data_IF_335476796322
#
_entry.id   IF_335476796322
#
_cell.length_a   1.000
_cell.length_b   1.000
_cell.length_c   1.000
_cell.angle_alpha   90.00
_cell.angle_beta   90.00
_cell.angle_gamma   90.00
#
_symmetry.space_group_name_H-M   'P 1'
#
loop_
_entity.id
_entity.type
_entity.pdbx_description
1 polymer ?
#
# COMPACT_ATOMS: atom_id res chain seq x y z
N UNK A 1 -23.37 39.93 -3.63
CA UNK A 1 -22.72 39.32 -3.49
C UNK A 1 -21.05 39.33 -3.39
N UNK A 2 -20.41 40.29 -2.64
CA UNK A 2 -19.20 40.73 -3.19
C UNK A 2 -18.07 40.31 -2.11
N UNK A 3 -18.43 39.94 -0.94
CA UNK A 3 -17.61 39.94 0.68
C UNK A 3 -16.87 38.97 0.64
N UNK A 4 -16.30 37.80 -0.34
CA UNK A 4 -15.32 37.05 0.06
C UNK A 4 -14.45 36.96 -0.76
N UNK A 5 -14.02 38.13 -1.42
CA UNK A 5 -12.46 38.33 -1.43
C UNK A 5 -11.31 38.93 -1.04
N UNK A 6 -11.62 39.13 0.13
CA UNK A 6 -11.20 40.69 0.98
C UNK A 6 -10.54 39.82 2.37
N UNK A 7 -10.98 38.70 2.53
CA UNK A 7 -9.73 37.67 3.54
C UNK A 7 -8.38 37.78 2.92
N UNK A 8 -7.90 37.73 1.76
CA UNK A 8 -6.65 37.57 1.27
C UNK A 8 -5.83 38.64 1.03
N UNK A 9 -6.58 39.89 1.53
CA UNK A 9 -5.64 40.82 1.49
C UNK A 9 -5.09 41.63 2.68
N UNK A 10 -5.19 40.99 4.21
CA UNK A 10 -4.74 41.34 4.98
C UNK A 10 -3.67 41.29 5.82
N UNK A 11 -2.90 39.97 5.43
CA UNK A 11 -1.55 39.36 6.07
C UNK A 11 -0.45 39.67 5.30
N UNK A 12 -0.04 40.62 4.56
CA UNK A 12 0.84 41.75 4.24
C UNK A 12 0.99 42.75 4.90
N UNK A 13 1.47 42.20 6.56
CA UNK A 13 2.23 43.15 6.93
C UNK A 13 3.03 42.38 8.73
N UNK A 14 4.30 41.75 8.20
CA UNK A 14 5.48 41.28 9.06
C UNK A 14 6.41 41.90 8.29
N UNK A 15 7.17 43.18 8.47
CA UNK A 15 8.29 43.62 8.10
C UNK A 15 9.51 43.07 9.21
N UNK A 16 10.27 42.38 8.15
CA UNK A 16 11.54 41.93 8.49
C UNK A 16 12.46 41.84 7.59
N UNK A 17 13.44 42.66 7.30
CA UNK A 17 14.57 42.91 6.72
C UNK A 17 14.57 42.14 5.26
N UNK A 18 14.66 42.89 4.57
CA UNK A 18 15.69 43.32 3.03
C UNK A 18 17.20 42.79 3.45
N UNK A 19 17.12 41.10 3.25
CA UNK A 19 18.73 40.71 3.15
C UNK A 19 18.52 41.10 1.74
N UNK A 20 19.79 41.58 0.98
CA UNK A 20 20.37 41.61 -0.52
C UNK A 20 21.06 40.23 0.04
N UNK A 21 20.71 39.29 -1.02
CA UNK A 21 21.11 38.01 -0.99
C UNK A 21 20.97 37.45 -2.09
N UNK A 22 21.81 37.51 -2.99
CA UNK A 22 22.57 36.80 -4.29
C UNK A 22 21.16 36.29 -5.12
N UNK A 23 21.43 37.52 -6.43
CA UNK A 23 20.57 37.29 -7.64
C UNK A 23 20.54 36.05 -8.24
N UNK A 24 21.78 35.36 -8.01
CA UNK A 24 21.91 33.74 -8.43
C UNK A 24 20.57 32.48 -7.91
N UNK A 25 20.50 32.73 -6.82
CA UNK A 25 20.10 31.86 -5.72
C UNK A 25 18.45 31.23 -6.14
N UNK A 26 17.81 32.25 -6.96
CA UNK A 26 16.53 32.84 -6.62
C UNK A 26 15.64 31.98 -8.07
N UNK A 27 17.02 32.03 -9.04
CA UNK A 27 16.49 31.27 -10.38
C UNK A 27 16.14 30.01 -10.36
N UNK A 28 17.14 28.92 -9.47
CA UNK A 28 17.57 27.88 -8.86
C UNK A 28 15.96 27.10 -8.42
N UNK A 29 15.46 28.00 -7.34
CA UNK A 29 14.28 27.60 -6.53
C UNK A 29 12.81 28.23 -7.56
N UNK A 30 13.19 29.46 -8.36
CA UNK A 30 11.90 29.30 -9.20
C UNK A 30 12.26 27.96 -10.34
N UNK A 31 13.57 27.50 -10.97
CA UNK A 31 13.16 26.32 -12.10
C UNK A 31 12.29 25.17 -11.24
N UNK A 32 13.43 24.92 -9.81
CA UNK A 32 12.24 23.84 -9.37
C UNK A 32 10.68 23.72 -9.09
N UNK A 33 10.48 25.12 -9.03
CA UNK A 33 8.81 25.65 -8.71
C UNK A 33 8.71 25.12 -10.21
N UNK A 34 8.59 25.47 -11.27
CA UNK A 34 8.35 25.11 -12.41
C UNK A 34 8.32 23.88 -13.22
N UNK A 35 9.49 23.03 -12.51
CA UNK A 35 9.41 21.57 -12.89
C UNK A 35 8.30 20.49 -11.90
N UNK A 36 7.90 21.65 -10.99
CA UNK A 36 6.78 20.75 -10.10
C UNK A 36 5.70 20.95 -10.79
N UNK A 37 5.21 22.38 -11.09
CA UNK A 37 4.29 23.02 -11.95
C UNK A 37 3.67 22.33 -13.15
N UNK A 38 4.68 21.86 -13.71
CA UNK A 38 4.73 21.53 -15.21
C UNK A 38 4.75 19.62 -14.54
N UNK A 39 5.22 19.21 -13.91
CA UNK A 39 4.46 17.97 -13.26
C UNK A 39 2.77 18.00 -12.79
N UNK A 40 2.53 19.05 -12.37
CA UNK A 40 1.10 19.01 -12.20
C UNK A 40 0.34 19.41 -13.11
N UNK A 41 0.78 20.50 -14.21
CA UNK A 41 0.11 20.55 -15.50
C UNK A 41 0.25 19.01 -16.42
N UNK A 42 1.39 18.78 -16.37
CA UNK A 42 1.27 16.88 -17.19
C UNK A 42 0.09 16.01 -16.45
N UNK A 43 0.41 15.98 -14.83
CA UNK A 43 -0.80 15.08 -14.26
C UNK A 43 -2.48 15.51 -15.12
N UNK A 44 -2.48 16.84 -14.56
CA UNK A 44 -4.01 17.53 -15.20
C UNK A 44 -4.00 17.12 -16.56
N UNK A 45 -3.31 16.81 -17.64
CA UNK A 45 -3.09 16.65 -18.96
C UNK A 45 -3.31 15.15 -19.26
N UNK A 46 -3.45 14.58 -18.31
CA UNK A 46 -3.43 12.71 -18.75
C UNK A 46 -4.77 12.54 -18.70
N UNK A 47 -4.57 11.35 -19.88
CA UNK A 47 -6.15 11.14 -19.89
C UNK A 47 -6.62 10.37 -18.65
N UNK A 48 -5.55 10.06 -17.44
CA UNK A 48 -6.59 9.03 -16.18
C UNK A 48 -5.76 10.21 -14.87
N UNK A 49 -6.26 11.14 -14.68
CA UNK A 49 -5.41 11.61 -13.02
C UNK A 49 -5.59 11.17 -12.33
N UNK A 50 -6.62 10.30 -11.89
CA UNK A 50 -6.70 9.66 -10.89
C UNK A 50 -5.57 8.35 -10.20
N UNK A 51 -5.33 7.76 -11.70
CA UNK A 51 -4.45 6.89 -12.01
C UNK A 51 -3.06 7.26 -11.77
N UNK A 52 -2.50 8.46 -12.26
CA UNK A 52 -1.46 8.93 -12.37
C UNK A 52 -0.63 9.48 -10.84
N UNK A 53 -2.03 9.67 -10.40
CA UNK A 53 -2.12 10.55 -8.77
C UNK A 53 -1.73 9.35 -7.93
N UNK A 54 -2.42 8.04 -8.13
CA UNK A 54 -2.72 7.18 -7.15
C UNK A 54 -1.07 6.57 -7.14
N UNK A 55 -0.73 6.52 -8.26
CA UNK A 55 0.19 5.68 -8.93
C UNK A 55 1.86 6.83 -7.95
N UNK A 56 1.66 8.22 -7.81
CA UNK A 56 2.43 8.94 -7.12
C UNK A 56 2.65 8.60 -5.82
N UNK A 57 1.28 8.67 -4.97
CA UNK A 57 1.25 8.01 -3.72
C UNK A 57 2.12 6.77 -3.59
N UNK A 58 2.04 5.81 -4.46
CA UNK A 58 2.05 4.34 -4.67
C UNK A 58 3.63 4.60 -4.74
N UNK A 59 4.59 5.57 -5.10
CA UNK A 59 5.90 5.65 -5.18
C UNK A 59 6.45 4.78 -6.84
N UNK A 60 5.19 4.82 -7.43
CA UNK A 60 5.34 4.20 -8.99
C UNK A 60 5.97 4.89 -9.78
N UNK A 61 5.67 6.52 -9.71
CA UNK A 61 6.07 7.28 -10.55
C UNK A 61 7.69 7.49 -10.47
N UNK A 62 8.32 6.64 -11.68
CA UNK A 62 9.66 6.80 -12.29
C UNK A 62 10.41 8.50 -11.97
N UNK A 63 9.78 9.36 -12.88
CA UNK A 63 9.91 10.52 -13.15
C UNK A 63 9.19 11.87 -11.83
N UNK A 64 8.64 11.44 -11.29
CA UNK A 64 8.33 12.11 -10.27
C UNK A 64 9.20 12.01 -8.56
N UNK A 65 9.85 10.17 -8.88
CA UNK A 65 10.34 9.85 -8.04
C UNK A 65 12.19 10.50 -8.38
N UNK A 66 12.38 10.58 -9.50
CA UNK A 66 13.98 11.64 -9.83
C UNK A 66 13.81 12.86 -9.58
N UNK A 67 12.57 13.29 -9.38
CA UNK A 67 12.62 14.97 -9.80
C UNK A 67 12.18 15.37 -7.90
N UNK A 68 12.31 14.63 -7.14
CA UNK A 68 12.44 14.53 -5.72
C UNK A 68 13.73 14.42 -5.35
N UNK A 69 14.04 13.37 -6.54
CA UNK A 69 15.79 12.77 -5.63
C UNK A 69 16.56 13.69 -6.36
N UNK A 70 16.07 14.73 -7.31
CA UNK A 70 17.11 16.14 -8.19
C UNK A 70 16.83 17.18 -6.71
N UNK A 71 15.45 17.68 -6.74
CA UNK A 71 15.56 18.18 -5.11
C UNK A 71 16.41 18.34 -4.45
N UNK A 72 15.77 16.96 -3.87
CA UNK A 72 16.48 16.37 -2.23
C UNK A 72 18.83 16.67 -2.33
N UNK A 73 18.99 16.04 -3.77
CA UNK A 73 20.16 15.81 -4.22
C UNK A 73 20.53 17.99 -3.96
N UNK A 74 19.72 18.80 -4.94
CA UNK A 74 20.09 19.93 -5.21
C UNK A 74 20.29 21.05 -3.51
N UNK A 75 19.10 20.39 -2.64
CA UNK A 75 19.35 21.19 -1.58
C UNK A 75 20.03 20.31 0.11
N UNK A 76 20.52 19.21 -0.63
CA UNK A 76 21.86 18.79 0.13
C UNK A 76 23.07 18.73 -0.11
N UNK A 77 23.31 19.46 -1.66
CA UNK A 77 24.51 19.91 -2.20
C UNK A 77 24.71 21.25 -1.04
N UNK A 78 23.38 22.38 -1.40
CA UNK A 78 23.98 23.68 -0.58
C UNK A 78 24.35 23.21 1.20
N UNK A 79 23.87 22.55 1.59
CA UNK A 79 24.14 21.82 3.30
C UNK A 79 25.81 21.71 3.85
N UNK A 80 25.82 22.30 4.49
CA UNK A 80 27.86 21.97 5.12
C UNK A 80 27.21 20.58 5.55
N UNK A 81 29.10 20.22 5.39
CA UNK A 81 29.08 18.40 5.52
C UNK A 81 28.49 18.03 7.26
N UNK A 82 28.24 18.53 8.38
CA UNK A 82 27.73 18.00 9.29
C UNK A 82 26.43 17.60 9.39
N UNK A 83 25.30 18.55 8.76
CA UNK A 83 24.42 18.48 8.11
C UNK A 83 24.19 17.24 7.34
N UNK A 84 24.69 17.14 6.02
CA UNK A 84 24.67 15.66 5.49
C UNK A 84 24.94 14.95 6.09
N UNK A 85 25.81 14.65 7.01
CA UNK A 85 25.72 13.39 7.72
C UNK A 85 24.95 12.86 8.43
N UNK A 86 24.04 13.61 9.07
CA UNK A 86 23.10 13.52 10.04
C UNK A 86 21.83 13.59 9.17
N UNK A 87 21.48 13.99 8.40
CA UNK A 87 20.53 13.55 7.31
C UNK A 87 20.91 12.37 6.48
N UNK A 88 22.04 12.15 6.24
CA UNK A 88 22.36 10.79 5.65
C UNK A 88 21.72 9.44 6.60
N UNK A 89 22.40 9.83 8.16
CA UNK A 89 21.76 9.08 8.97
C UNK A 89 20.70 8.26 9.16
N UNK A 90 19.65 10.15 9.51
CA UNK A 90 18.74 9.12 9.63
C UNK A 90 17.97 8.91 8.20
N UNK A 91 18.45 9.60 7.45
CA UNK A 91 17.32 8.76 5.78
C UNK A 91 17.96 7.56 5.64
N UNK A 92 18.91 7.06 6.19
CA UNK A 92 19.29 5.22 6.90
C UNK A 92 18.11 4.47 7.87
N UNK A 93 17.99 5.53 8.22
CA UNK A 93 17.21 4.80 9.60
C UNK A 93 15.69 5.50 9.12
N UNK A 94 15.70 6.09 8.58
CA UNK A 94 14.34 6.11 7.83
C UNK A 94 13.63 5.25 7.09
N UNK A 95 14.74 4.90 5.96
CA UNK A 95 14.67 3.43 5.23
C UNK A 95 14.79 2.31 5.83
N UNK A 96 15.68 2.18 6.60
CA UNK A 96 15.61 0.87 7.28
C UNK A 96 13.93 0.56 8.11
N UNK A 97 13.49 1.70 8.47
CA UNK A 97 11.84 1.65 8.81
C UNK A 97 10.92 1.65 7.85
N UNK A 98 11.07 2.30 6.63
CA UNK A 98 10.46 1.87 5.56
C UNK A 98 10.33 0.69 4.81
N UNK A 99 11.45 0.00 5.15
CA UNK A 99 11.57 -1.37 4.50
C UNK A 99 10.87 -2.17 5.52
N UNK A 100 11.22 -2.07 6.69
CA UNK A 100 10.34 -2.59 7.76
C UNK A 100 9.23 -2.45 7.51
N UNK A 101 8.60 -1.23 7.21
CA UNK A 101 6.98 -0.97 7.28
C UNK A 101 6.24 -1.18 6.13
N UNK A 102 7.18 -1.49 4.83
CA UNK A 102 7.20 -1.91 3.52
C UNK A 102 6.68 -3.66 3.88
N UNK A 103 7.05 -4.68 4.17
CA UNK A 103 7.00 -5.59 4.99
C UNK A 103 5.66 -5.78 6.00
N UNK A 104 4.91 -4.35 6.01
CA UNK A 104 3.82 -4.25 6.69
C UNK A 104 2.68 -3.45 5.73
N UNK A 105 2.63 -3.32 4.54
CA UNK A 105 1.54 -2.66 3.77
C UNK A 105 1.01 -3.64 3.20
N UNK A 106 -0.59 -3.18 2.76
CA UNK A 106 -1.64 -4.66 2.58
C UNK A 106 -1.08 -5.13 0.68
N UNK A 107 -0.15 -5.90 0.27
CA UNK A 107 -0.10 -6.74 -0.28
C UNK A 107 -1.47 -7.25 -1.00
N UNK A 108 -2.44 -6.39 -1.96
CA UNK A 108 -3.36 -7.13 -2.42
C UNK A 108 -2.86 -8.46 -3.06
N UNK A 109 -3.09 -9.94 -3.44
CA UNK A 109 -3.05 -10.67 -4.38
C UNK A 109 -2.00 -11.80 -4.33
N UNK A 110 -1.43 -11.81 -3.15
CA UNK A 110 -0.39 -12.74 -2.77
C UNK A 110 -0.42 -12.92 -1.07
N UNK A 111 -1.31 -13.99 -0.46
CA UNK A 111 -0.67 -14.43 0.78
C UNK A 111 0.59 -15.18 0.45
N UNK A 112 1.32 -14.07 1.62
CA UNK A 112 2.76 -14.28 1.42
C UNK A 112 2.96 -15.54 1.92
N UNK A 113 4.11 -15.91 1.19
CA UNK A 113 4.69 -17.21 1.76
C UNK A 113 5.08 -17.58 3.30
N UNK A 114 5.09 -16.42 4.01
CA UNK A 114 5.30 -16.30 5.44
C UNK A 114 3.72 -16.53 6.03
N UNK A 115 2.76 -16.42 5.47
CA UNK A 115 1.37 -16.37 5.73
C UNK A 115 0.72 -17.78 5.22
N UNK A 116 1.02 -18.49 4.26
CA UNK A 116 0.83 -19.54 4.13
C UNK A 116 1.54 -20.77 5.07
N UNK A 117 2.89 -20.21 5.45
CA UNK A 117 3.59 -21.00 5.95
C UNK A 117 3.37 -21.12 7.87
N UNK A 118 2.98 -20.03 8.29
CA UNK A 118 2.47 -20.22 9.29
C UNK A 118 1.24 -20.75 9.57
N UNK A 119 0.06 -20.51 8.43
CA UNK A 119 -1.13 -20.93 8.60
C UNK A 119 -1.24 -22.52 8.68
N UNK A 120 -0.57 -23.06 8.09
CA UNK A 120 0.04 -24.60 8.59
C UNK A 120 0.46 -25.40 9.62
N UNK A 121 1.39 -24.34 10.24
CA UNK A 121 2.10 -24.29 11.66
C UNK A 121 0.55 -23.73 12.48
N UNK A 122 0.09 -23.20 12.34
CA UNK A 122 -1.36 -23.08 13.00
C UNK A 122 -2.00 -24.35 13.21
N UNK A 123 -2.39 -24.92 11.77
CA UNK A 123 -3.50 -26.12 11.40
C UNK A 123 -2.95 -26.73 12.49
N UNK A 124 -1.09 -27.13 12.16
CA UNK A 124 -0.95 -28.52 13.24
C UNK A 124 -0.99 -28.53 13.95
N UNK A 125 -0.88 -26.89 15.01
CA UNK A 125 -0.71 -26.62 16.06
C UNK A 125 -2.07 -27.33 16.87
N UNK A 126 -3.32 -26.68 16.33
CA UNK A 126 -4.68 -27.53 16.25
C UNK A 126 -4.63 -28.77 15.91
N UNK A 127 -3.72 -29.90 15.63
CA UNK A 127 -3.98 -30.82 15.24
C UNK A 127 -4.42 -31.48 13.99
N UNK A 128 -4.43 -30.54 13.11
CA UNK A 128 -4.96 -30.82 11.64
C UNK A 128 -4.07 -30.64 10.90
N UNK A 129 -4.19 -31.34 9.95
CA UNK A 129 -3.58 -31.46 8.36
C UNK A 129 -4.10 -30.60 7.95
N UNK A 130 -3.05 -29.60 7.14
CA UNK A 130 -3.37 -28.27 6.17
C UNK A 130 -4.13 -29.10 4.72
N UNK A 131 -3.45 -30.40 4.53
CA UNK A 131 -3.96 -30.77 3.08
C UNK A 131 -4.83 -32.02 3.21
N UNK A 132 -5.56 -32.32 4.73
CA UNK A 132 -6.72 -32.86 4.37
C UNK A 132 -7.62 -32.27 4.31
N UNK A 133 -8.55 -32.97 3.07
CA UNK A 133 -9.43 -32.23 2.52
C UNK A 133 -10.98 -32.61 3.38
N UNK A 134 -10.67 -33.58 4.02
CA UNK A 134 -12.04 -33.85 4.91
C UNK A 134 -12.26 -32.82 6.03
N UNK A 135 -11.10 -33.10 6.71
CA UNK A 135 -10.90 -32.27 8.10
C UNK A 135 -10.78 -30.37 7.36
N UNK A 136 -10.88 -30.36 6.11
CA UNK A 136 -11.21 -29.00 5.54
C UNK A 136 -12.75 -28.71 5.34
N UNK A 137 -13.59 -29.79 5.02
CA UNK A 137 -15.10 -30.17 4.97
C UNK A 137 -15.68 -29.85 6.22
N UNK A 138 -15.12 -31.15 7.51
CA UNK A 138 -16.01 -30.69 8.91
C UNK A 138 -15.50 -29.31 9.11
N UNK A 139 -14.57 -28.40 9.04
CA UNK A 139 -14.58 -27.24 9.39
C UNK A 139 -15.53 -26.51 9.11
N UNK A 140 -15.47 -26.52 7.79
CA UNK A 140 -17.26 -25.76 6.96
C UNK A 140 -17.93 -26.08 7.63
N UNK A 141 -18.65 -27.33 7.43
CA UNK A 141 -19.61 -28.23 8.35
C UNK A 141 -20.02 -27.49 9.75
N UNK A 142 -19.27 -27.34 10.32
CA UNK A 142 -19.30 -26.92 11.72
C UNK A 142 -19.05 -25.17 11.71
N UNK A 143 -19.04 -24.74 10.59
CA UNK A 143 -18.91 -22.69 10.67
C UNK A 143 -18.02 -21.99 11.50
N UNK A 144 -16.97 -23.01 11.11
CA UNK A 144 -15.50 -23.29 11.70
C UNK A 144 -15.21 -22.41 10.64
N UNK A 145 -14.66 -20.46 11.44
CA UNK A 145 -14.39 -19.43 10.33
C UNK A 145 -12.92 -19.79 10.41
N UNK A 146 -12.28 -19.85 11.39
CA UNK A 146 -11.17 -19.64 11.80
C UNK A 146 -10.14 -20.74 11.06
N UNK A 147 -10.76 -22.30 11.37
CA UNK A 147 -9.89 -23.67 10.85
C UNK A 147 -10.38 -23.06 9.20
N UNK A 148 -11.29 -22.52 8.92
CA UNK A 148 -11.65 -22.58 7.29
C UNK A 148 -10.60 -21.26 6.77
N UNK A 149 -10.45 -20.53 7.48
CA UNK A 149 -9.41 -19.47 6.96
C UNK A 149 -8.04 -19.75 6.82
N UNK A 150 -7.38 -20.47 8.44
CA UNK A 150 -6.28 -21.33 7.95
C UNK A 150 -6.21 -22.13 6.91
N UNK A 151 -6.90 -22.86 6.45
CA UNK A 151 -6.61 -24.07 5.53
C UNK A 151 -6.74 -23.35 4.41
N UNK A 152 -7.13 -22.56 3.79
CA UNK A 152 -7.56 -21.09 2.91
C UNK A 152 -5.92 -20.47 2.70
N UNK A 153 -5.37 -20.16 3.57
CA UNK A 153 -4.00 -19.30 3.55
C UNK A 153 -3.22 -21.13 3.53
N UNK A 154 -3.23 -21.58 4.14
CA UNK A 154 -2.48 -22.87 3.96
C UNK A 154 -2.13 -23.70 2.92
N UNK A 155 -3.46 -23.40 1.58
CA UNK A 155 -3.22 -23.78 -0.18
C UNK A 155 -3.09 -25.11 0.39
N UNK A 156 -3.34 -26.05 0.82
CA UNK A 156 -3.86 -27.18 0.78
C UNK A 156 -4.17 -28.37 0.45
N UNK A 157 -5.54 -27.37 0.51
CA UNK A 157 -6.69 -28.15 0.16
C UNK A 157 -7.30 -27.66 -1.14
N UNK A 158 -7.74 -28.30 -2.04
CA UNK A 158 -8.81 -28.01 -3.11
C UNK A 158 -9.61 -27.47 -2.51
N UNK A 159 -10.57 -26.20 -2.96
CA UNK A 159 -12.03 -25.56 -3.04
C UNK A 159 -12.99 -25.62 -3.84
N UNK A 160 -12.79 -26.43 -5.14
CA UNK A 160 -13.63 -26.61 -5.78
C UNK A 160 -14.10 -28.36 -5.80
N UNK A 161 -13.37 -29.25 -4.91
CA UNK A 161 -13.16 -30.51 -4.37
C UNK A 161 -14.66 -30.73 -3.91
N UNK A 162 -15.28 -31.74 -4.51
CA UNK A 162 -17.29 -32.10 -3.77
C UNK A 162 -16.76 -33.14 -2.71
N UNK A 163 -17.54 -32.86 -1.72
CA UNK A 163 -17.71 -33.99 -0.94
C UNK A 163 -18.18 -35.50 -1.19
N UNK A 164 -18.60 -36.58 -0.68
CA UNK A 164 -19.04 -37.26 -1.04
C UNK A 164 -20.48 -36.92 -1.59
N UNK A 165 -21.38 -36.29 -0.99
CA UNK A 165 -22.63 -35.85 -1.13
C UNK A 165 -22.87 -34.79 -2.55
N UNK A 166 -21.81 -34.57 -3.18
CA UNK A 166 -21.41 -34.05 -4.66
C UNK A 166 -21.66 -32.29 -4.06
N UNK A 167 -21.90 -31.84 -2.85
CA UNK A 167 -21.43 -30.76 -2.51
C UNK A 167 -20.25 -30.09 -2.52
N UNK A 168 -19.65 -28.86 -2.94
CA UNK A 168 -18.55 -28.34 -2.82
C UNK A 168 -18.89 -27.58 -1.30
N UNK A 169 -17.56 -27.07 -0.80
CA UNK A 169 -17.39 -26.21 0.80
C UNK A 169 -17.97 -24.83 0.36
N UNK A 170 -18.45 -24.68 -0.53
CA UNK A 170 -18.93 -23.41 -0.54
C UNK A 170 -20.68 -23.44 -0.80
N UNK A 171 -21.36 -24.58 -1.17
CA UNK A 171 -22.25 -25.12 -1.18
C UNK A 171 -22.75 -25.22 0.62
N UNK A 172 -21.95 -26.18 0.80
CA UNK A 172 -22.28 -26.28 2.55
C UNK A 172 -22.43 -25.08 3.17
N UNK A 173 -20.84 -23.80 3.15
CA UNK A 173 -21.38 -22.97 3.74
C UNK A 173 -22.61 -22.13 3.45
N UNK A 174 -23.05 -21.94 2.34
CA UNK A 174 -24.70 -21.35 1.64
C UNK A 174 -25.78 -21.97 2.75
N UNK A 175 -25.64 -23.23 2.50
CA UNK A 175 -27.04 -24.20 3.05
C UNK A 175 -26.88 -24.01 5.21
N UNK A 176 -25.71 -23.54 5.23
CA UNK A 176 -25.76 -23.64 6.79
C UNK A 176 -26.07 -21.86 7.21
N UNK A 177 -26.47 -21.08 6.35
CA UNK A 177 -26.77 -20.08 6.28
C UNK A 177 -25.29 -19.21 7.04
N UNK A 178 -24.25 -19.68 6.85
CA UNK A 178 -23.07 -18.57 7.17
C UNK A 178 -22.53 -17.89 5.87
N UNK A 179 -23.08 -16.70 5.87
CA UNK A 179 -22.87 -16.06 4.66
C UNK A 179 -21.70 -14.99 4.65
N UNK A 180 -20.62 -15.29 5.50
CA UNK A 180 -19.25 -15.01 5.69
C UNK A 180 -18.46 -15.73 5.30
N UNK A 181 -18.66 -17.04 5.92
CA UNK A 181 -17.92 -18.26 5.43
C UNK A 181 -17.82 -18.61 4.00
N UNK A 182 -19.28 -18.23 3.11
CA UNK A 182 -19.15 -18.46 1.50
C UNK A 182 -18.65 -17.66 1.09
N UNK A 183 -18.61 -16.07 1.53
CA UNK A 183 -18.17 -15.18 1.04
C UNK A 183 -16.55 -15.35 1.18
N UNK A 184 -15.76 -15.58 2.18
CA UNK A 184 -14.48 -16.24 2.55
C UNK A 184 -13.99 -16.97 1.17
N UNK A 185 -14.69 -18.06 1.14
CA UNK A 185 -14.56 -19.64 0.58
C UNK A 185 -14.91 -18.98 -1.08
N UNK A 186 -15.67 -18.16 -1.50
CA UNK A 186 -15.85 -17.75 -2.92
C UNK A 186 -15.24 -17.12 -3.35
N UNK A 187 -14.52 -16.03 -2.48
CA UNK A 187 -12.94 -15.04 -2.78
C UNK A 187 -11.87 -15.71 -3.31
N UNK A 188 -11.61 -17.36 -2.63
CA UNK A 188 -10.35 -17.54 -2.66
C UNK A 188 -10.68 -19.07 -3.71
N UNK A 189 -12.27 -18.96 -4.34
CA UNK A 189 -11.84 -19.88 -5.48
C UNK A 189 -11.12 -19.55 -6.48
N UNK A 190 -10.43 -20.92 -7.49
CA UNK A 190 -9.81 -20.36 -8.81
C UNK A 190 -10.40 -19.80 -9.57
N UNK A 191 -10.19 -19.01 -9.95
CA UNK A 191 -11.02 -17.77 -11.45
C UNK A 191 -10.48 -19.46 -12.49
N UNK A 192 -11.83 -19.34 -12.85
CA UNK A 192 -12.04 -20.24 -14.06
C UNK A 192 -11.34 -19.61 -15.25
N UNK A 193 -10.03 -21.17 -15.65
CA UNK A 193 -9.51 -20.93 -17.11
C UNK A 193 -10.50 -21.59 -17.99
#
# INVERSE_FOLDING_TARGET
>A
MKSLRILFLALALLPMTVRAADDSQDWTAFGHMLTLLQTAMRIGASPFPDQAMTDLLAGRNYEANQAIASLFAGATAEMPDEYRQRIAAMGREMASLALKQQAAAPATTAISADRTLQARKDLTAMGLHYYDHNEFLDAVKRNDELATELFIAGKGVNLTERAWSGRTALDIARDNGNTRLADLIAKNLPVGR
#
